data_IF_830064423036
#
_entry.id   IF_830064423036
#
_cell.length_a   1.000
_cell.length_b   1.000
_cell.length_c   1.000
_cell.angle_alpha   90.00
_cell.angle_beta   90.00
_cell.angle_gamma   90.00
#
_symmetry.space_group_name_H-M   'P 1'
#
loop_
_entity.id
_entity.type
_entity.pdbx_description
1 polymer ?
#
# COMPACT_ATOMS: atom_id res chain seq x y z
N UNK A 1 -20.72 -2.48 5.88
CA UNK A 1 -19.25 -2.53 5.72
C UNK A 1 -18.86 -1.90 4.29
N UNK A 2 -19.07 -2.40 3.08
CA UNK A 2 -19.20 -1.80 1.52
C UNK A 2 -19.35 -0.29 2.02
N UNK A 3 -20.21 0.15 2.54
CA UNK A 3 -20.40 2.03 2.32
C UNK A 3 -19.53 2.36 3.54
N UNK A 4 -19.29 1.60 4.53
CA UNK A 4 -18.65 2.11 5.57
C UNK A 4 -17.22 2.47 5.44
N UNK A 5 -16.34 1.74 4.39
CA UNK A 5 -14.74 1.73 4.15
C UNK A 5 -14.79 2.58 3.02
N UNK A 6 -15.99 2.56 2.43
CA UNK A 6 -15.80 3.90 1.23
C UNK A 6 -15.70 5.21 2.26
N UNK A 7 -16.45 5.49 3.53
CA UNK A 7 -16.51 6.71 3.88
C UNK A 7 -15.22 7.44 4.58
N UNK A 8 -14.28 6.43 4.68
CA UNK A 8 -12.98 6.55 5.24
C UNK A 8 -11.48 6.88 3.79
N UNK A 9 -10.96 8.19 4.69
CA UNK A 9 -9.46 7.77 4.06
C UNK A 9 -8.74 7.49 4.46
N UNK A 10 -7.60 7.12 4.20
CA UNK A 10 -6.29 6.74 4.55
C UNK A 10 -4.83 7.63 4.20
N UNK A 11 -3.67 7.80 4.50
CA UNK A 11 -2.53 8.32 3.89
C UNK A 11 -1.76 7.66 4.12
N UNK A 12 -0.83 7.29 2.69
CA UNK A 12 0.45 7.05 2.97
C UNK A 12 1.35 7.82 3.31
N UNK A 13 2.28 6.82 3.67
CA UNK A 13 3.26 7.69 4.02
C UNK A 13 4.66 7.29 3.77
N UNK A 14 5.84 7.60 3.28
CA UNK A 14 7.26 7.35 3.25
C UNK A 14 8.72 8.27 4.49
N UNK A 15 8.94 7.06 4.74
CA UNK A 15 9.94 7.58 5.70
C UNK A 15 11.70 7.36 5.38
N UNK A 16 12.41 8.69 4.97
CA UNK A 16 13.61 8.08 5.10
C UNK A 16 14.48 7.61 5.47
N UNK A 17 14.69 6.24 5.62
CA UNK A 17 15.91 5.77 6.81
C UNK A 17 17.32 5.30 6.34
N UNK A 18 17.55 5.38 5.17
CA UNK A 18 18.74 5.36 4.28
C UNK A 18 19.50 6.53 4.55
N UNK A 19 20.79 6.49 5.47
CA UNK A 19 21.92 7.48 5.30
C UNK A 19 21.90 8.68 3.82
N UNK A 20 21.65 9.72 4.43
CA UNK A 20 22.35 10.70 3.64
C UNK A 20 24.02 10.50 2.83
N UNK A 21 23.85 10.87 1.61
CA UNK A 21 25.02 11.10 0.24
C UNK A 21 25.51 12.71 0.40
N UNK A 22 26.63 12.03 0.99
CA UNK A 22 27.76 13.44 1.50
C UNK A 22 28.31 13.84 0.44
N UNK A 23 28.72 12.98 -0.50
CA UNK A 23 29.54 13.24 -1.59
C UNK A 23 29.10 14.20 -2.57
N UNK A 24 29.75 14.52 -3.81
CA UNK A 24 29.86 15.33 -5.17
C UNK A 24 28.27 14.90 -6.11
N UNK A 25 27.34 15.65 -6.20
CA UNK A 25 26.44 15.55 -7.25
C UNK A 25 26.39 16.36 -8.65
N UNK A 26 27.26 15.58 -9.22
CA UNK A 26 27.17 15.87 -10.66
C UNK A 26 26.27 15.62 -11.70
N UNK A 27 25.82 14.39 -11.51
CA UNK A 27 24.97 13.80 -12.54
C UNK A 27 23.04 14.09 -12.17
N UNK A 28 22.57 14.39 -13.05
CA UNK A 28 21.05 14.48 -12.99
C UNK A 28 20.81 13.39 -13.94
N UNK A 29 19.49 12.76 -13.27
CA UNK A 29 18.43 11.63 -13.90
C UNK A 29 16.77 12.16 -14.13
N UNK A 30 16.71 12.49 -14.96
CA UNK A 30 15.55 12.77 -15.49
C UNK A 30 14.32 11.79 -15.50
N UNK A 31 13.41 11.98 -14.55
CA UNK A 31 12.26 11.07 -13.76
C UNK A 31 11.03 11.44 -15.36
N UNK A 32 10.79 10.17 -16.04
CA UNK A 32 10.09 10.37 -17.08
C UNK A 32 8.84 9.70 -16.12
N UNK A 33 7.31 10.02 -16.61
CA UNK A 33 5.83 10.24 -16.62
C UNK A 33 5.64 8.55 -16.12
N UNK A 34 5.53 8.48 -14.81
CA UNK A 34 4.78 7.35 -14.55
C UNK A 34 3.50 6.40 -15.15
N UNK A 35 3.60 5.87 -15.43
CA UNK A 35 1.94 5.09 -15.94
C UNK A 35 1.42 4.81 -14.72
N UNK A 36 0.15 4.38 -15.09
CA UNK A 36 -1.05 4.11 -14.43
C UNK A 36 -1.16 4.03 -13.42
N UNK A 37 -1.65 3.77 -11.95
CA UNK A 37 -1.25 3.39 -10.53
C UNK A 37 -1.62 1.64 -10.66
N UNK A 38 -2.04 1.31 -11.11
CA UNK A 38 -3.09 0.08 -11.75
C UNK A 38 -3.46 -0.59 -10.23
N UNK A 39 -4.37 0.33 -9.45
CA UNK A 39 -5.02 0.15 -8.05
C UNK A 39 -6.72 -0.06 -8.95
N UNK A 40 -7.37 -0.67 -8.11
CA UNK A 40 -8.75 -0.62 -8.14
C UNK A 40 -9.36 0.66 -8.09
N UNK A 41 -9.90 1.49 -8.60
CA UNK A 41 -10.53 2.70 -8.23
C UNK A 41 -11.75 2.83 -7.44
N UNK A 42 -12.02 1.87 -6.99
CA UNK A 42 -13.23 2.06 -5.54
C UNK A 42 -12.51 0.33 -4.53
N UNK A 43 -12.53 0.93 -3.54
CA UNK A 43 -12.21 -0.23 -2.41
C UNK A 43 -13.00 -1.42 -2.33
N UNK A 44 -12.97 -2.86 -2.44
CA UNK A 44 -14.41 -3.69 -2.90
C UNK A 44 -14.10 -4.49 -1.51
N UNK A 45 -15.35 -4.89 -1.22
CA UNK A 45 -15.65 -5.70 -0.13
C UNK A 45 -16.43 -7.14 -0.42
N UNK A 46 -15.83 -8.35 0.11
CA UNK A 46 -16.66 -9.38 -0.47
C UNK A 46 -16.69 -10.18 -0.11
N UNK A 47 -18.24 -11.02 0.73
CA UNK A 47 -18.87 -11.42 1.82
C UNK A 47 -17.60 -13.03 1.18
N UNK A 48 -17.04 -13.68 1.98
CA UNK A 48 -16.18 -15.10 1.36
C UNK A 48 -17.07 -15.92 2.17
N UNK A 49 -17.73 -16.12 2.99
CA UNK A 49 -18.13 -16.98 4.13
C UNK A 49 -18.88 -17.05 5.23
N UNK A 50 -20.13 -17.49 5.58
CA UNK A 50 -20.94 -17.61 6.77
C UNK A 50 -21.33 -18.92 7.25
N UNK A 51 -20.77 -18.62 8.57
CA UNK A 51 -21.12 -20.16 9.33
C UNK A 51 -22.15 -20.06 10.30
N UNK A 52 -22.87 -20.69 10.62
CA UNK A 52 -23.46 -20.33 11.95
C UNK A 52 -23.93 -21.92 12.32
N UNK A 53 -23.26 -21.62 14.25
CA UNK A 53 -23.93 -23.18 14.60
C UNK A 53 -25.11 -23.03 15.46
N UNK A 54 -25.98 -23.19 15.66
CA UNK A 54 -27.26 -23.31 16.65
C UNK A 54 -27.11 -24.32 17.28
N UNK A 55 -27.04 -23.55 18.89
CA UNK A 55 -26.66 -24.24 20.07
C UNK A 55 -27.95 -24.23 21.03
N UNK A 56 -28.56 -25.25 21.90
CA UNK A 56 -29.53 -24.87 22.52
C UNK A 56 -29.94 -23.44 23.41
N UNK A 57 -28.42 -22.87 23.52
CA UNK A 57 -28.71 -21.74 24.43
C UNK A 57 -27.86 -20.57 24.14
N UNK A 58 -27.22 -20.85 22.90
CA UNK A 58 -26.44 -19.61 22.40
C UNK A 58 -26.31 -20.19 20.82
N UNK A 59 -26.18 -18.94 19.95
CA UNK A 59 -26.26 -19.10 18.50
C UNK A 59 -24.63 -18.45 17.95
N UNK A 60 -23.93 -19.23 17.52
CA UNK A 60 -22.76 -18.52 17.44
C UNK A 60 -22.46 -18.16 15.62
N UNK A 61 -22.93 -16.97 15.63
CA UNK A 61 -22.60 -17.05 14.06
C UNK A 61 -21.18 -16.12 13.60
N UNK A 62 -20.36 -16.62 12.42
CA UNK A 62 -19.36 -15.89 11.74
C UNK A 62 -19.04 -15.47 10.20
N UNK A 63 -18.74 -14.28 10.02
CA UNK A 63 -18.85 -14.16 8.54
C UNK A 63 -16.99 -13.41 8.24
N UNK A 64 -16.84 -13.97 7.00
CA UNK A 64 -15.45 -13.16 6.67
C UNK A 64 -15.83 -12.72 5.50
N UNK A 65 -14.97 -11.34 5.33
CA UNK A 65 -14.98 -10.04 4.36
C UNK A 65 -13.34 -10.39 3.99
N UNK A 66 -13.13 -10.19 2.93
CA UNK A 66 -11.99 -10.03 1.57
C UNK A 66 -12.26 -8.48 1.51
N UNK A 67 -11.19 -7.62 1.86
CA UNK A 67 -10.99 -6.32 1.60
C UNK A 67 -10.02 -6.02 0.27
N UNK A 68 -10.41 -5.49 -0.74
CA UNK A 68 -9.42 -4.69 -2.08
C UNK A 68 -9.19 -3.84 -1.67
N UNK A 69 -8.24 -2.98 -1.29
CA UNK A 69 -7.93 -1.78 -1.50
C UNK A 69 -7.97 -1.28 -2.84
N UNK A 70 -8.92 0.20 -3.14
CA UNK A 70 -8.61 0.71 -3.89
C UNK A 70 -8.32 2.05 -3.91
N UNK A 71 -8.40 3.14 -4.76
CA UNK A 71 -7.50 4.30 -4.90
C UNK A 71 -8.24 5.60 -4.14
N UNK A 72 -9.72 5.25 -4.24
CA UNK A 72 -10.74 6.18 -3.46
C UNK A 72 -10.50 6.27 -2.03
N UNK A 73 -9.89 5.41 -1.58
CA UNK A 73 -10.42 4.99 -0.17
C UNK A 73 -8.07 5.78 0.06
N UNK A 74 -7.44 6.41 -0.73
CA UNK A 74 -6.76 6.90 -0.43
C UNK A 74 -6.46 8.47 -0.33
N UNK A 75 -5.61 9.01 0.32
CA UNK A 75 -5.82 10.81 0.35
C UNK A 75 -4.96 11.31 -1.24
N UNK A 76 -4.30 10.72 -1.66
CA UNK A 76 -3.60 11.00 -2.73
C UNK A 76 -3.31 9.69 -3.45
N UNK A 77 -2.98 10.04 -4.98
CA UNK A 77 -3.23 8.58 -5.42
C UNK A 77 -1.86 8.13 -5.43
N UNK A 78 -1.75 6.90 -5.68
CA UNK A 78 -0.82 5.90 -5.21
C UNK A 78 0.22 6.40 -6.51
N UNK A 79 0.32 7.15 -7.66
CA UNK A 79 1.00 7.46 -8.38
C UNK A 79 2.22 8.80 -7.83
N UNK A 80 1.64 9.70 -7.64
CA UNK A 80 1.60 10.65 -7.16
C UNK A 80 2.70 10.81 -5.89
N UNK A 81 2.08 9.60 -5.10
CA UNK A 81 2.96 9.42 -3.60
C UNK A 81 4.49 8.73 -4.48
N UNK A 82 4.36 7.43 -5.27
CA UNK A 82 5.51 6.95 -5.75
C UNK A 82 6.43 8.08 -6.02
N UNK A 83 6.13 8.50 -6.95
CA UNK A 83 7.04 9.98 -7.06
C UNK A 83 7.74 10.96 -6.51
N UNK A 84 6.83 11.08 -5.56
CA UNK A 84 7.53 12.05 -4.39
C UNK A 84 8.71 11.08 -3.42
N UNK A 85 7.87 9.91 -3.43
CA UNK A 85 8.73 9.31 -2.99
C UNK A 85 10.22 8.62 -3.24
N UNK A 86 10.15 8.13 -4.67
CA UNK A 86 11.32 8.54 -5.29
C UNK A 86 12.16 9.55 -5.47
N UNK A 87 11.66 10.48 -5.80
CA UNK A 87 12.13 12.24 -5.82
C UNK A 87 12.92 12.31 -4.05
N UNK A 88 12.30 12.20 -3.11
CA UNK A 88 12.41 11.95 -1.63
C UNK A 88 14.09 11.43 -1.72
N UNK A 89 13.54 9.89 -1.66
CA UNK A 89 14.32 9.22 -1.58
C UNK A 89 15.95 9.21 -2.70
N UNK A 90 16.20 9.54 -3.75
CA UNK A 90 17.15 9.44 -4.45
C UNK A 90 17.94 10.62 -3.97
N UNK A 91 17.18 12.08 -4.24
CA UNK A 91 18.14 13.40 -3.84
C UNK A 91 18.43 13.24 -2.26
N UNK A 92 18.21 12.55 -1.47
CA UNK A 92 18.70 12.48 -0.11
C UNK A 92 20.02 11.43 -0.40
N UNK A 93 19.57 10.13 -0.53
CA UNK A 93 20.52 8.82 -0.26
C UNK A 93 21.71 8.40 -1.84
N UNK A 94 21.33 9.20 -2.77
CA UNK A 94 22.09 9.22 -4.02
C UNK A 94 23.40 10.04 -4.34
N UNK A 95 24.33 9.68 -5.41
CA UNK A 95 24.85 10.39 -5.72
C UNK A 95 24.60 11.21 -7.58
N UNK A 96 23.01 11.14 -7.52
CA UNK A 96 22.50 12.00 -8.75
C UNK A 96 21.36 12.81 -8.48
N UNK A 97 21.15 13.51 -8.54
CA UNK A 97 19.45 14.33 -7.96
C UNK A 97 18.46 13.52 -9.67
N UNK A 98 17.47 13.54 -8.77
CA UNK A 98 15.99 13.47 -9.96
C UNK A 98 15.22 13.95 -9.74
N UNK A 99 15.50 14.62 -11.21
CA UNK A 99 14.15 15.45 -11.36
C UNK A 99 13.01 15.46 -12.28
N UNK A 100 12.32 16.02 -12.09
CA UNK A 100 10.78 15.48 -13.41
C UNK A 100 11.28 16.20 -14.19
N UNK A 101 10.56 15.66 -15.12
CA UNK A 101 11.14 16.30 -16.63
C UNK A 101 9.73 17.10 -17.14
N UNK A 102 8.85 17.27 -16.24
CA UNK A 102 7.29 18.50 -16.11
C UNK A 102 8.02 19.56 -15.97
N UNK A 103 8.56 19.80 -14.43
CA UNK A 103 8.68 20.49 -14.10
C UNK A 103 9.39 22.08 -14.39
N UNK A 104 10.50 21.81 -15.28
CA UNK A 104 10.94 22.95 -16.46
C UNK A 104 11.10 22.69 -17.68
N UNK A 105 11.31 23.98 -18.31
CA UNK A 105 11.40 23.96 -19.83
C UNK A 105 12.73 24.12 -20.20
N UNK A 106 13.58 23.51 -19.17
CA UNK A 106 15.53 23.31 -18.79
C UNK A 106 15.71 22.54 -20.15
N UNK A 107 16.79 23.51 -21.26
CA UNK A 107 17.28 22.51 -22.21
C UNK A 107 17.79 21.02 -21.66
N UNK A 108 17.29 20.03 -22.50
CA UNK A 108 18.04 18.75 -22.34
C UNK A 108 19.59 19.15 -23.02
N UNK A 109 20.27 18.91 -21.56
CA UNK A 109 21.95 18.73 -21.55
C UNK A 109 22.05 17.50 -21.89
N UNK A 110 22.65 17.13 -23.59
CA UNK A 110 22.60 15.86 -24.00
C UNK A 110 23.86 15.06 -23.71
N UNK A 111 24.19 14.38 -22.86
CA UNK A 111 24.01 12.94 -22.74
C UNK A 111 23.24 13.11 -21.56
N UNK A 112 21.81 13.37 -21.37
CA UNK A 112 20.80 13.65 -20.10
C UNK A 112 20.03 11.48 -19.79
N UNK A 113 20.98 11.37 -18.71
CA UNK A 113 19.90 10.09 -18.07
C UNK A 113 18.42 10.19 -18.31
N UNK A 114 17.72 8.88 -18.47
CA UNK A 114 15.91 8.83 -18.49
C UNK A 114 15.71 7.81 -17.60
N UNK A 115 14.49 8.12 -16.94
CA UNK A 115 14.42 7.10 -16.05
C UNK A 115 12.68 6.86 -15.97
N UNK A 116 12.59 5.62 -16.91
CA UNK A 116 11.08 5.35 -17.05
C UNK A 116 10.40 4.40 -16.35
N UNK A 117 9.66 4.77 -15.35
CA UNK A 117 8.94 3.85 -14.28
C UNK A 117 7.61 3.59 -14.57
N UNK A 118 6.95 2.20 -14.33
CA UNK A 118 5.82 1.54 -14.54
C UNK A 118 5.28 0.91 -13.59
N UNK A 119 4.21 1.16 -12.99
CA UNK A 119 3.11 -0.15 -12.10
C UNK A 119 3.03 -0.92 -12.97
N UNK A 120 3.08 -2.44 -12.46
CA UNK A 120 2.61 -3.36 -13.76
C UNK A 120 1.54 -3.59 -12.60
N UNK A 121 1.57 -3.98 -11.67
CA UNK A 121 0.77 -4.41 -10.59
C UNK A 121 0.60 -3.75 -8.93
N UNK A 122 -0.34 -3.31 -8.72
CA UNK A 122 -0.52 -3.47 -7.72
C UNK A 122 -1.73 -3.46 -6.82
N UNK A 123 -1.98 -4.30 -5.38
CA UNK A 123 -2.74 -5.20 -5.01
C UNK A 123 -2.63 -5.16 -4.18
N UNK A 124 -3.45 -4.54 -2.72
CA UNK A 124 -3.37 -4.55 -1.50
C UNK A 124 -4.35 -5.28 -1.17
N UNK A 125 -4.71 -5.93 -0.16
CA UNK A 125 -5.54 -7.37 0.64
C UNK A 125 -5.76 -7.22 1.99
N UNK A 126 -6.46 -7.06 2.47
CA UNK A 126 -6.58 -7.87 3.99
C UNK A 126 -8.32 -8.56 4.50
N UNK A 127 -8.29 -9.11 5.51
CA UNK A 127 -9.47 -9.56 5.25
C UNK A 127 -10.19 -8.96 7.00
N UNK A 128 -11.51 -8.69 6.70
CA UNK A 128 -12.39 -8.52 8.47
C UNK A 128 -12.98 -9.68 8.69
N UNK A 129 -12.78 -10.50 9.81
CA UNK A 129 -13.98 -11.84 10.43
C UNK A 129 -14.61 -10.95 11.26
N UNK A 130 -15.89 -11.35 11.31
CA UNK A 130 -16.88 -10.66 12.08
C UNK A 130 -17.43 -12.40 12.98
N UNK A 131 -17.82 -12.48 14.42
CA UNK A 131 -18.20 -13.06 14.91
C UNK A 131 -19.12 -12.56 16.26
N UNK A 132 -20.40 -13.07 15.97
CA UNK A 132 -21.46 -12.57 16.79
C UNK A 132 -22.25 -13.73 17.36
N UNK A 133 -21.58 -13.93 19.18
CA UNK A 133 -22.56 -14.74 19.56
C UNK A 133 -23.60 -14.14 20.71
N UNK A 134 -24.90 -14.83 20.21
CA UNK A 134 -25.98 -14.55 20.72
C UNK A 134 -26.56 -15.70 22.06
N UNK A 135 -26.29 -15.21 23.00
CA UNK A 135 -27.23 -16.18 24.53
C UNK A 135 -28.18 -15.29 24.58
N UNK A 136 -29.33 -16.64 24.76
CA UNK A 136 -30.23 -16.51 25.27
C UNK A 136 -30.93 -17.50 26.88
N UNK A 137 -30.92 -16.58 27.37
CA UNK A 137 -31.51 -17.07 28.61
C UNK A 137 -32.88 -16.73 28.54
N UNK A 138 -33.39 -18.62 29.17
CA UNK A 138 -35.57 -18.19 29.37
C UNK A 138 -35.15 -17.84 30.78
N UNK A 139 -35.63 -16.67 31.04
CA UNK A 139 -36.32 -16.20 32.40
C UNK A 139 -37.69 -16.44 32.70
N UNK A 140 -37.86 -16.30 34.19
CA UNK A 140 -39.65 -17.29 33.82
C UNK A 140 -40.35 -16.30 33.16
N UNK A 141 -40.58 -15.19 32.70
CA UNK A 141 -41.36 -13.90 32.38
C UNK A 141 -40.61 -12.87 31.06
N UNK A 142 -39.54 -13.64 30.84
CA UNK A 142 -39.01 -12.36 29.82
C UNK A 142 -37.73 -13.53 29.32
N UNK A 143 -37.14 -12.94 28.25
CA UNK A 143 -36.08 -13.34 27.06
C UNK A 143 -35.11 -12.73 27.38
N UNK A 144 -33.56 -12.68 27.71
CA UNK A 144 -32.32 -12.00 28.31
C UNK A 144 -31.64 -12.55 27.22
N UNK A 145 -31.40 -11.71 26.11
CA UNK A 145 -30.64 -11.75 25.06
C UNK A 145 -29.51 -10.90 25.09
N UNK A 146 -27.95 -11.65 25.45
CA UNK A 146 -27.10 -11.23 25.29
C UNK A 146 -26.34 -11.62 23.98
N UNK A 147 -25.83 -10.29 23.26
CA UNK A 147 -25.25 -10.20 22.29
C UNK A 147 -23.77 -9.72 22.05
N UNK A 148 -22.93 -10.69 21.71
CA UNK A 148 -21.49 -10.69 21.82
C UNK A 148 -20.66 -10.53 20.61
N UNK A 149 -20.34 -9.14 19.66
CA UNK A 149 -19.84 -8.92 18.64
C UNK A 149 -18.34 -8.82 18.97
N UNK A 150 -17.47 -10.23 18.22
CA UNK A 150 -16.00 -9.93 18.09
C UNK A 150 -15.42 -9.51 16.68
N UNK A 151 -15.11 -8.62 16.38
CA UNK A 151 -14.29 -7.97 15.25
C UNK A 151 -12.73 -8.44 15.00
N UNK A 152 -12.16 -9.46 14.44
CA UNK A 152 -10.50 -9.56 13.99
C UNK A 152 -10.70 -9.29 12.52
N UNK A 153 -9.44 -8.86 12.73
CA UNK A 153 -8.64 -8.14 11.33
C UNK A 153 -7.77 -9.20 10.96
N UNK A 154 -7.52 -9.24 9.91
CA UNK A 154 -6.56 -10.31 9.51
C UNK A 154 -5.38 -9.74 8.81
N UNK A 155 -4.03 -9.74 8.56
CA UNK A 155 -2.86 -9.23 8.54
C UNK A 155 -3.04 -8.85 7.22
N UNK A 156 -2.40 -7.82 6.79
CA UNK A 156 -3.00 -7.06 5.08
C UNK A 156 -1.39 -7.15 4.82
N UNK A 157 -1.84 -7.73 3.46
CA UNK A 157 -0.89 -8.29 2.17
C UNK A 157 -0.87 -7.02 1.37
N UNK A 158 0.14 -7.00 0.74
CA UNK A 158 0.61 -6.01 -0.38
C UNK A 158 1.64 -6.63 -1.39
N UNK A 159 1.28 -7.04 -2.70
CA UNK A 159 1.03 -7.19 -3.74
C UNK A 159 1.94 -6.13 -5.00
N UNK A 160 3.00 -6.00 -4.85
CA UNK A 160 4.04 -4.65 -5.64
C UNK A 160 4.95 -4.90 -6.98
N UNK A 161 4.51 -4.52 -8.20
CA UNK A 161 5.11 -4.81 -9.02
C UNK A 161 5.32 -3.80 -10.25
N UNK A 162 6.66 -3.39 -10.16
CA UNK A 162 7.48 -1.75 -10.80
C UNK A 162 8.46 -2.40 -11.72
N UNK A 163 8.15 -2.50 -12.90
CA UNK A 163 9.35 -2.03 -13.88
C UNK A 163 9.85 -0.51 -13.91
N UNK A 164 11.34 -0.80 -13.97
CA UNK A 164 12.16 0.42 -14.12
C UNK A 164 13.18 0.47 -15.68
N UNK A 165 13.16 1.14 -16.43
CA UNK A 165 14.12 1.30 -17.22
C UNK A 165 14.61 2.77 -17.56
N UNK A 166 16.06 2.69 -17.41
CA UNK A 166 17.26 3.69 -17.23
C UNK A 166 17.46 3.58 -18.63
N UNK A 167 17.91 4.87 -19.32
CA UNK A 167 18.49 4.93 -20.79
C UNK A 167 19.64 6.25 -20.71
N UNK A 168 20.04 6.10 -21.28
CA UNK A 168 21.51 7.73 -21.76
C UNK A 168 21.50 7.38 -22.97
N UNK A 169 20.49 8.48 -23.67
CA UNK A 169 20.64 8.83 -24.75
C UNK A 169 20.03 7.45 -25.73
N UNK A 170 20.63 6.70 -26.71
CA UNK A 170 19.86 5.79 -27.13
C UNK A 170 20.26 4.14 -27.01
N UNK A 171 21.22 4.21 -25.60
CA UNK A 171 21.37 3.00 -24.81
C UNK A 171 20.77 2.50 -23.87
N UNK A 172 20.10 1.34 -23.34
CA UNK A 172 19.57 1.33 -22.59
C UNK A 172 20.52 0.87 -21.30
N UNK A 173 20.67 0.58 -20.21
CA UNK A 173 21.67 0.97 -19.23
C UNK A 173 20.87 -0.11 -18.23
N UNK A 174 19.38 0.05 -17.92
CA UNK A 174 18.69 -0.91 -17.22
C UNK A 174 17.26 -1.19 -17.16
N UNK A 175 17.27 -2.25 -17.38
CA UNK A 175 15.27 -2.73 -17.45
C UNK A 175 15.18 -4.00 -16.37
N UNK A 176 14.70 -3.33 -15.71
CA UNK A 176 14.53 -4.56 -14.00
C UNK A 176 12.90 -4.45 -14.11
N UNK A 177 12.64 -5.92 -13.22
CA UNK A 177 11.50 -5.78 -12.26
C UNK A 177 11.56 -6.12 -10.88
N UNK A 178 10.73 -5.11 -10.18
CA UNK A 178 10.96 -5.25 -8.82
C UNK A 178 9.71 -5.73 -8.32
N UNK A 179 9.42 -7.05 -7.99
CA UNK A 179 8.34 -7.84 -7.59
C UNK A 179 8.52 -8.00 -5.88
N UNK A 180 7.65 -7.23 -5.24
CA UNK A 180 7.79 -7.10 -4.00
C UNK A 180 6.19 -7.62 -3.29
N UNK A 181 6.46 -8.47 -2.22
CA UNK A 181 5.16 -9.17 -1.50
C UNK A 181 5.47 -9.12 -0.13
N UNK A 182 4.73 -7.76 0.55
CA UNK A 182 4.56 -7.42 1.48
C UNK A 182 3.45 -8.01 2.60
N UNK A 183 3.73 -8.65 3.67
CA UNK A 183 2.75 -9.23 4.80
C UNK A 183 3.09 -8.43 6.31
N UNK A 184 2.62 -7.56 7.02
CA UNK A 184 2.16 -7.33 7.86
C UNK A 184 1.72 -8.22 9.07
N UNK A 185 3.05 -8.42 10.28
CA UNK A 185 2.40 -9.29 10.88
C UNK A 185 1.84 -8.48 12.06
N UNK A 186 0.66 -8.17 11.65
CA UNK A 186 -0.05 -7.27 12.55
C UNK A 186 -0.66 -8.31 13.72
N UNK A 187 -0.74 -8.53 15.25
CA UNK A 187 -0.53 -9.03 16.46
C UNK A 187 -2.43 -8.33 16.80
N UNK A 188 -3.64 -9.36 15.51
CA UNK A 188 -5.05 -8.90 15.80
C UNK A 188 -5.28 -8.30 16.96
N UNK A 189 -5.54 -7.06 17.03
CA UNK A 189 -6.42 -6.23 18.22
C UNK A 189 -7.96 -6.65 18.12
N UNK A 190 -8.80 -7.13 19.41
CA UNK A 190 -10.03 -7.54 19.27
C UNK A 190 -10.45 -5.94 19.29
N UNK A 191 -11.57 -5.69 18.20
CA UNK A 191 -12.06 -4.51 18.19
C UNK A 191 -13.22 -4.86 19.06
N UNK A 192 -13.95 -3.71 19.67
CA UNK A 192 -15.62 -4.01 19.90
C UNK A 192 -16.53 -3.55 18.98
N UNK A 193 -16.17 -2.47 18.07
CA UNK A 193 -17.18 -1.83 16.92
C UNK A 193 -16.49 -1.95 15.63
N UNK A 194 -17.79 -1.63 14.73
CA UNK A 194 -17.06 -2.17 12.90
C UNK A 194 -16.75 -1.31 12.25
N UNK A 195 -17.48 -0.09 12.82
CA UNK A 195 -17.04 1.28 12.05
C UNK A 195 -14.98 1.77 12.49
N UNK A 196 -14.55 1.48 13.96
CA UNK A 196 -13.21 1.03 13.88
C UNK A 196 -12.80 0.15 13.65
N UNK A 197 -13.08 -0.97 13.25
CA UNK A 197 -12.66 -2.10 12.11
C UNK A 197 -12.43 -1.58 10.98
N UNK A 198 -13.24 -0.88 10.42
CA UNK A 198 -13.19 -0.65 8.83
C UNK A 198 -11.79 0.37 8.60
N UNK A 199 -11.67 1.49 9.70
CA UNK A 199 -10.89 2.66 9.56
C UNK A 199 -9.43 1.59 9.74
N UNK A 200 -9.16 0.65 10.75
CA UNK A 200 -8.43 -0.15 11.23
C UNK A 200 -7.64 -1.26 10.13
N UNK A 201 -8.84 -0.94 9.50
CA UNK A 201 -8.25 -2.13 8.35
C UNK A 201 -7.71 -1.62 7.14
N UNK A 202 -8.54 -0.12 6.64
CA UNK A 202 -7.89 0.53 6.22
C UNK A 202 -6.32 0.70 6.31
N UNK A 203 -6.53 1.50 7.69
CA UNK A 203 -4.84 1.66 8.31
C UNK A 203 -4.13 0.80 8.10
N UNK A 204 -4.07 -0.78 8.16
CA UNK A 204 -3.49 -1.83 8.02
C UNK A 204 -2.68 -1.93 6.40
N UNK A 205 -3.78 -1.94 5.86
CA UNK A 205 -3.65 -1.60 4.40
C UNK A 205 -2.45 -0.56 3.80
N UNK A 206 -3.19 0.50 4.24
CA UNK A 206 -1.97 1.82 4.02
C UNK A 206 -0.86 1.58 4.29
N UNK A 207 -1.08 1.30 5.43
CA UNK A 207 0.74 0.79 6.55
C UNK A 207 1.54 -0.31 5.46
N UNK A 208 0.72 -1.55 4.78
CA UNK A 208 1.47 -2.29 4.29
C UNK A 208 2.39 -1.83 3.08
N UNK A 209 0.94 -1.35 2.11
CA UNK A 209 1.58 -0.65 0.69
C UNK A 209 2.42 0.11 0.92
N UNK A 210 2.66 1.08 2.31
CA UNK A 210 3.70 1.86 2.55
C UNK A 210 5.22 1.33 2.45
N UNK A 211 5.09 0.82 3.62
CA UNK A 211 5.89 -0.78 3.67
C UNK A 211 6.65 -1.10 2.80
N UNK A 212 5.70 -1.43 1.44
CA UNK A 212 5.92 -2.02 0.57
C UNK A 212 6.28 -1.08 -0.85
N UNK A 213 6.14 -0.18 -0.80
CA UNK A 213 6.73 1.00 -1.53
C UNK A 213 8.10 1.97 -1.12
N UNK A 214 8.01 1.76 0.52
CA UNK A 214 9.36 2.28 0.70
C UNK A 214 10.64 0.92 0.30
N UNK A 215 10.32 -0.59 0.65
CA UNK A 215 11.34 -1.19 0.02
C UNK A 215 12.07 -1.06 -1.36
N UNK A 216 10.53 -1.00 -2.38
CA UNK A 216 10.81 -0.95 -3.56
C UNK A 216 11.27 0.34 -4.07
N UNK A 217 11.25 1.48 -3.71
CA UNK A 217 12.06 2.99 -3.74
C UNK A 217 13.37 2.82 -3.21
N UNK A 218 14.02 2.28 -2.18
CA UNK A 218 14.69 2.10 -1.63
C UNK A 218 16.39 0.89 -2.46
N UNK A 219 15.55 0.12 -2.81
CA UNK A 219 16.03 -0.61 -4.08
C UNK A 219 15.97 -0.07 -5.65
N UNK A 220 15.65 0.30 -5.72
CA UNK A 220 15.82 1.18 -7.03
C UNK A 220 17.13 2.46 -6.42
N UNK A 221 16.53 3.12 -6.00
CA UNK A 221 17.65 3.93 -5.62
C UNK A 221 19.23 3.62 -5.34
N UNK A 222 19.67 2.28 -4.32
CA UNK A 222 20.47 1.62 -4.47
C UNK A 222 21.06 1.18 -5.88
N UNK A 223 20.38 0.56 -6.53
CA UNK A 223 20.40 0.21 -7.46
C UNK A 223 21.27 1.20 -8.68
N UNK A 224 20.38 2.52 -8.73
CA UNK A 224 20.76 3.37 -9.51
C UNK A 224 22.19 4.05 -9.19
N UNK A 225 22.18 4.65 -7.62
CA UNK A 225 23.10 4.66 -7.57
C UNK A 225 24.71 4.37 -7.87
N UNK A 226 24.34 2.47 -7.49
CA UNK A 226 25.26 1.93 -7.78
C UNK A 226 26.20 1.90 -9.49
N UNK A 227 24.97 2.17 -9.94
CA UNK A 227 24.97 2.12 -11.54
C UNK A 227 25.28 3.49 -12.23
N UNK A 228 25.17 4.93 -11.32
CA UNK A 228 26.03 6.21 -12.02
C UNK A 228 27.33 6.28 -11.51
N UNK A 229 27.24 5.99 -9.99
CA UNK A 229 28.38 6.23 -9.27
C UNK A 229 29.55 5.33 -9.92
N UNK A 230 29.21 3.92 -10.43
CA UNK A 230 30.15 3.43 -11.49
C UNK A 230 30.98 3.52 -12.64
N UNK A 231 30.26 4.66 -13.04
CA UNK A 231 30.45 5.60 -14.73
C UNK A 231 31.25 6.77 -14.18
#
# INVERSE_FOLDING_TARGET
MQREIQTFRSDLYYELTTPEYLGEINNTVYLNFIEYSNIDYHTTVNKKGMWIVPLLFFNYHWEKFDVVLGESSLTQTYREFLMEALLTECNSSTCFNLENIHTDRVRKREPAYVLDVKIVHNRTVSAIKLSNTVIFFPLEFSYLDMAFSNSQLQPAVSDLYISVRLTQGENCLLEKRYPIHQKLSYTGKKLKSSSLVSEACLNTMTECLSVATKKVVEDISSELHLLVLGR
#
